data_IF_461283857007
#
_entry.id   IF_461283857007
#
_cell.length_a   1.000
_cell.length_b   1.000
_cell.length_c   1.000
_cell.angle_alpha   90.00
_cell.angle_beta   90.00
_cell.angle_gamma   90.00
#
_symmetry.space_group_name_H-M   'P 1'
#
loop_
_entity.id
_entity.type
_entity.pdbx_description
1 polymer ?
#
# COMPACT_ATOMS: atom_id res chain seq x y z
N UNK A 1 -9.69 7.45 10.08
CA UNK A 1 -9.32 7.94 11.43
C UNK A 1 -10.75 8.61 11.69
N UNK A 2 -11.09 7.91 12.73
CA UNK A 2 -12.60 8.16 13.53
C UNK A 2 -12.85 10.20 14.07
N UNK A 3 -13.81 11.11 13.77
CA UNK A 3 -13.84 11.74 14.45
C UNK A 3 -13.18 12.54 15.36
N UNK A 4 -13.88 11.94 16.12
CA UNK A 4 -14.22 11.91 17.77
C UNK A 4 -12.72 11.74 18.19
N UNK A 5 -11.54 10.63 17.53
CA UNK A 5 -10.30 10.42 17.74
C UNK A 5 -9.33 11.25 17.05
N UNK A 6 -9.79 11.68 16.12
CA UNK A 6 -8.87 13.30 15.74
C UNK A 6 -9.36 14.89 16.31
N UNK A 7 -10.46 14.68 16.78
CA UNK A 7 -10.97 15.72 17.60
C UNK A 7 -10.30 15.74 18.93
N UNK A 8 -10.15 14.57 19.83
CA UNK A 8 -9.55 14.42 21.12
C UNK A 8 -8.06 14.79 21.41
N UNK A 9 -7.15 13.95 19.95
CA UNK A 9 -6.20 13.91 19.57
C UNK A 9 -5.63 15.84 19.19
N UNK A 10 -6.35 16.46 18.68
CA UNK A 10 -6.51 17.80 18.57
C UNK A 10 -6.47 18.50 20.00
N UNK A 11 -7.11 18.36 20.16
CA UNK A 11 -7.43 19.16 22.01
C UNK A 11 -6.67 18.50 22.68
N UNK A 12 -6.10 17.32 22.77
CA UNK A 12 -4.93 17.02 23.79
C UNK A 12 -3.72 17.62 23.45
N UNK A 13 -3.17 18.54 22.45
CA UNK A 13 -2.08 19.38 22.24
C UNK A 13 -2.66 20.52 22.72
N UNK A 14 -3.81 20.96 23.05
CA UNK A 14 -4.42 22.20 23.54
C UNK A 14 -4.53 22.06 25.27
N UNK A 15 -4.72 20.74 25.78
CA UNK A 15 -4.47 20.59 26.77
C UNK A 15 -3.29 20.68 27.51
N UNK A 16 -2.33 19.83 26.85
CA UNK A 16 -0.83 19.77 27.10
C UNK A 16 -0.04 20.89 26.96
N UNK A 17 -0.47 22.00 26.67
CA UNK A 17 0.08 23.41 26.29
C UNK A 17 -0.46 24.18 27.76
N UNK A 18 -1.77 24.37 28.07
CA UNK A 18 -1.89 24.54 29.13
C UNK A 18 -1.95 23.86 30.42
N UNK A 19 -1.11 23.12 30.36
CA UNK A 19 -0.65 22.38 31.90
C UNK A 19 0.87 22.34 31.54
N UNK A 20 1.50 23.22 30.64
CA UNK A 20 3.02 23.10 30.75
C UNK A 20 3.33 21.56 30.73
N UNK A 21 3.20 20.29 29.95
CA UNK A 21 3.53 19.00 30.62
C UNK A 21 4.32 18.92 29.56
N UNK A 22 5.57 18.86 29.70
CA UNK A 22 6.88 17.89 29.24
C UNK A 22 6.46 16.62 28.71
N UNK A 23 6.09 15.99 29.49
CA UNK A 23 5.83 14.54 29.05
C UNK A 23 4.67 14.15 27.92
N UNK A 24 3.90 15.38 27.41
CA UNK A 24 3.29 14.84 25.94
C UNK A 24 4.47 14.80 24.91
N UNK A 25 5.22 15.49 24.90
CA UNK A 25 6.41 15.65 24.02
C UNK A 25 7.03 14.16 23.73
N UNK A 26 6.98 13.12 25.05
CA UNK A 26 7.24 11.45 24.57
C UNK A 26 5.94 11.09 23.59
N UNK A 27 4.41 11.52 23.31
CA UNK A 27 3.49 11.15 22.61
C UNK A 27 3.35 11.22 21.13
N UNK A 28 3.91 12.76 21.43
CA UNK A 28 4.07 13.77 19.87
C UNK A 28 5.28 13.96 19.40
N UNK A 29 6.26 13.26 19.47
CA UNK A 29 7.29 13.41 18.81
C UNK A 29 7.65 12.66 17.80
N UNK A 30 6.98 11.59 17.59
CA UNK A 30 6.97 10.84 16.82
C UNK A 30 5.98 11.18 15.37
N UNK A 31 5.05 11.34 15.57
CA UNK A 31 3.69 12.17 14.85
C UNK A 31 4.69 13.45 14.30
N UNK A 32 5.17 14.00 14.83
CA UNK A 32 5.72 15.76 14.64
C UNK A 32 6.90 15.62 13.82
N UNK A 33 7.68 13.85 14.04
CA UNK A 33 9.05 13.73 13.04
C UNK A 33 8.65 13.54 11.80
N UNK A 34 7.33 12.96 11.66
CA UNK A 34 7.29 11.67 10.37
C UNK A 34 6.46 13.31 9.88
N UNK A 35 5.95 14.35 10.00
CA UNK A 35 5.06 15.71 9.51
C UNK A 35 6.60 16.20 8.74
N UNK A 36 7.34 16.88 10.19
CA UNK A 36 8.55 17.52 9.95
C UNK A 36 8.91 16.81 8.59
N UNK A 37 9.63 15.85 8.62
CA UNK A 37 10.80 14.88 7.77
C UNK A 37 10.09 14.33 6.72
N UNK A 38 8.62 14.61 6.19
CA UNK A 38 8.04 14.58 5.24
C UNK A 38 8.17 12.97 4.73
N UNK A 39 8.27 11.67 5.63
CA UNK A 39 8.54 10.68 5.14
C UNK A 39 7.39 9.74 4.31
N UNK A 40 7.75 9.44 2.82
CA UNK A 40 7.08 9.79 1.88
C UNK A 40 6.86 8.05 2.56
N UNK A 41 7.80 7.43 2.83
CA UNK A 41 7.02 5.74 2.75
C UNK A 41 6.23 5.11 3.72
N UNK A 42 5.20 4.88 3.02
CA UNK A 42 3.69 4.53 3.69
C UNK A 42 3.74 3.65 4.89
N UNK A 43 4.75 3.13 4.73
CA UNK A 43 5.37 1.94 6.21
C UNK A 43 5.38 3.03 7.38
N UNK A 44 5.93 3.82 7.05
CA UNK A 44 6.12 4.44 9.01
C UNK A 44 5.20 5.37 9.42
N UNK A 45 4.11 5.18 8.62
CA UNK A 45 2.47 5.66 8.62
C UNK A 45 1.54 4.49 9.16
N UNK A 46 2.43 3.55 9.80
CA UNK A 46 1.36 2.58 10.31
C UNK A 46 1.86 2.67 11.57
N UNK A 47 2.98 3.26 11.70
CA UNK A 47 3.56 3.52 13.79
C UNK A 47 2.87 4.57 14.29
N UNK A 48 2.69 5.23 13.14
CA UNK A 48 1.97 6.48 13.89
C UNK A 48 0.71 6.39 14.50
N UNK A 49 -0.32 5.58 14.03
CA UNK A 49 -1.66 5.26 14.42
C UNK A 49 -1.73 4.89 16.41
N UNK A 50 -0.78 4.37 16.73
CA UNK A 50 -0.81 3.95 18.26
C UNK A 50 -0.67 5.43 18.87
N UNK A 51 0.50 6.08 18.24
CA UNK A 51 0.59 7.20 19.09
C UNK A 51 -0.51 8.33 18.99
N UNK A 52 -1.52 8.61 17.80
CA UNK A 52 -2.53 9.56 17.71
C UNK A 52 -3.43 8.84 18.47
N UNK A 53 -3.78 7.51 19.15
CA UNK A 53 -4.66 6.81 20.12
C UNK A 53 -3.97 7.47 21.57
N UNK A 54 -2.96 7.10 21.57
CA UNK A 54 -2.47 8.10 22.88
C UNK A 54 -2.77 9.20 22.97
N UNK A 55 -2.46 10.26 21.97
CA UNK A 55 -2.76 11.35 21.89
C UNK A 55 -4.05 12.06 22.26
N UNK A 56 -5.32 11.04 21.26
CA UNK A 56 -6.86 11.15 21.77
C UNK A 56 -6.96 10.84 23.20
N UNK A 57 -6.48 9.95 23.47
CA UNK A 57 -6.48 9.38 25.08
C UNK A 57 -6.39 10.69 26.38
N UNK A 58 -4.76 11.25 25.79
CA UNK A 58 -5.03 12.59 26.70
C UNK A 58 -6.00 13.60 26.82
N UNK A 59 -6.21 13.58 25.47
CA UNK A 59 -7.33 14.47 25.28
C UNK A 59 -8.74 14.52 26.34
N UNK A 60 -8.68 13.00 25.98
CA UNK A 60 -10.49 12.09 26.24
C UNK A 60 -10.07 12.45 28.12
N UNK A 61 -9.02 12.60 28.43
CA UNK A 61 -8.56 12.42 29.63
C UNK A 61 -9.01 14.03 30.40
N UNK A 62 -9.16 15.07 29.84
CA UNK A 62 -10.06 16.34 30.42
C UNK A 62 -11.29 16.38 30.33
N UNK A 63 -12.38 15.16 30.24
CA UNK A 63 -13.40 14.94 30.17
C UNK A 63 -13.70 14.74 31.89
N UNK A 64 -14.13 15.06 33.18
CA UNK A 64 -14.09 15.25 34.22
C UNK A 64 -15.45 13.99 34.56
N UNK A 65 -16.23 13.87 33.78
CA UNK A 65 -16.92 12.78 33.75
C UNK A 65 -16.86 12.06 33.59
N UNK A 66 -16.74 10.73 34.20
CA UNK A 66 -17.02 9.61 33.95
C UNK A 66 -18.16 8.89 33.07
N UNK A 67 -18.85 8.67 32.89
CA UNK A 67 -19.92 8.93 32.49
C UNK A 67 -20.14 9.45 31.16
N UNK A 68 -19.67 10.23 30.68
CA UNK A 68 -19.93 10.78 29.32
C UNK A 68 -18.60 10.81 28.67
N UNK A 69 -17.44 10.25 29.90
CA UNK A 69 -15.98 9.75 29.35
C UNK A 69 -16.20 8.60 28.38
N UNK A 70 -17.00 7.66 29.16
CA UNK A 70 -16.94 6.00 28.88
C UNK A 70 -18.35 5.92 27.37
N UNK A 71 -18.78 6.57 27.88
CA UNK A 71 -19.99 7.20 26.18
C UNK A 71 -19.50 7.57 24.95
N UNK A 72 -18.69 8.61 25.11
CA UNK A 72 -17.90 8.72 24.27
C UNK A 72 -16.79 7.93 23.55
N UNK A 73 -15.87 7.15 24.39
CA UNK A 73 -15.10 6.02 23.75
C UNK A 73 -15.52 5.19 23.48
N UNK A 74 -16.68 4.52 23.83
CA UNK A 74 -17.59 3.23 23.47
C UNK A 74 -18.14 3.26 22.05
N UNK A 75 -18.98 4.74 21.73
CA UNK A 75 -19.60 5.25 20.17
C UNK A 75 -18.43 5.29 19.51
N UNK A 76 -17.28 5.55 19.98
CA UNK A 76 -16.05 5.84 18.78
C UNK A 76 -15.41 4.74 18.57
N UNK A 77 -15.32 3.80 19.62
CA UNK A 77 -14.97 2.13 19.14
C UNK A 77 -15.61 1.25 18.21
N UNK A 78 -17.32 1.19 18.87
CA UNK A 78 -18.11 0.93 18.41
C UNK A 78 -18.68 0.93 16.91
N UNK A 79 -18.57 2.55 16.54
CA UNK A 79 -18.95 2.49 15.01
C UNK A 79 -17.52 2.36 14.76
N UNK A 80 -16.41 2.55 14.43
CA UNK A 80 -15.18 2.41 14.08
C UNK A 80 -14.92 0.61 13.63
N UNK A 81 -15.83 -0.20 14.45
CA UNK A 81 -15.58 -1.69 14.11
C UNK A 81 -16.35 -1.87 13.14
N UNK A 82 -17.73 -1.19 13.72
CA UNK A 82 -19.35 -1.64 12.68
C UNK A 82 -18.28 -1.14 10.87
N UNK A 83 -17.87 -0.30 11.23
CA UNK A 83 -17.65 0.62 9.88
C UNK A 83 -16.16 -0.66 9.20
N UNK A 84 -15.49 -0.68 9.84
CA UNK A 84 -14.41 -1.38 9.51
C UNK A 84 -14.50 -2.87 9.44
N UNK A 85 -16.14 -3.68 9.83
CA UNK A 85 -15.91 -5.39 9.42
C UNK A 85 -17.02 -5.03 8.45
N UNK A 86 -18.05 -3.76 8.31
CA UNK A 86 -18.82 -4.01 7.48
C UNK A 86 -18.93 -3.26 6.26
N UNK A 87 -18.21 -2.29 6.24
CA UNK A 87 -18.29 -1.52 5.32
C UNK A 87 -16.31 -1.68 4.76
N UNK A 88 -15.03 -1.29 5.10
CA UNK A 88 -13.97 -1.48 4.69
C UNK A 88 -13.64 -3.05 4.37
N UNK A 89 -14.21 -3.90 5.77
CA UNK A 89 -12.96 -5.44 4.89
C UNK A 89 -14.02 -6.19 3.66
N UNK A 90 -15.32 -5.94 3.84
CA UNK A 90 -15.99 -6.80 2.51
C UNK A 90 -15.52 -5.88 1.05
N UNK A 91 -15.32 -4.48 1.35
CA UNK A 91 -14.66 -3.51 -0.11
C UNK A 91 -13.72 -4.03 -0.15
N UNK A 92 -12.30 -3.88 0.88
CA UNK A 92 -10.68 -3.77 0.32
C UNK A 92 -10.45 -5.42 -0.22
N UNK A 93 -11.81 -6.75 0.15
CA UNK A 93 -11.19 -8.21 -0.22
C UNK A 93 -11.95 -8.25 -2.06
N UNK A 94 -12.92 -7.49 -2.29
CA UNK A 94 -13.24 -7.84 -3.77
C UNK A 94 -12.94 -6.33 -4.80
N UNK A 95 -12.18 -5.28 -4.18
CA UNK A 95 -11.67 -4.64 -5.14
C UNK A 95 -10.40 -4.98 -5.68
N UNK A 96 -9.73 -5.04 -6.85
CA UNK A 96 -8.49 -4.86 -7.50
C UNK A 96 -7.51 -5.11 -7.06
N UNK A 97 -7.38 -3.89 -6.12
CA UNK A 97 -6.12 -3.85 -5.11
C UNK A 97 -5.81 -5.24 -3.86
N UNK A 98 -6.30 -6.44 -3.68
CA UNK A 98 -6.19 -7.62 -2.80
C UNK A 98 -5.60 -8.12 -3.60
N UNK A 99 -5.28 -8.36 -5.23
CA UNK A 99 -4.41 -8.84 -6.37
C UNK A 99 -3.21 -9.13 -5.82
N UNK A 100 -2.57 -7.86 -5.33
CA UNK A 100 -1.28 -7.66 -5.04
C UNK A 100 -1.09 -8.16 -3.52
N UNK A 101 -1.47 -8.12 -2.48
CA UNK A 101 -2.02 -9.13 -1.14
C UNK A 101 -1.88 -10.00 -1.31
N UNK A 102 -2.77 -10.92 -2.16
CA UNK A 102 -3.18 -12.44 -2.56
C UNK A 102 -1.74 -13.08 -3.04
N UNK A 103 -1.03 -12.00 -4.43
CA UNK A 103 -0.12 -12.54 -4.76
C UNK A 103 1.52 -12.19 -4.19
N UNK A 104 1.23 -11.04 -2.89
CA UNK A 104 2.54 -11.38 -1.89
C UNK A 104 2.77 -12.65 -1.17
N UNK A 105 1.27 -13.02 -0.82
CA UNK A 105 1.16 -14.04 0.38
C UNK A 105 1.40 -15.47 -0.58
N UNK A 106 1.17 -15.69 -1.68
CA UNK A 106 1.27 -16.77 -2.63
C UNK A 106 2.92 -16.56 -3.00
N UNK A 107 3.59 -15.64 -3.19
CA UNK A 107 5.10 -15.86 -3.23
C UNK A 107 5.58 -16.28 -2.19
N UNK A 108 5.43 -15.72 -0.84
CA UNK A 108 5.76 -16.65 0.14
C UNK A 108 5.55 -17.68 0.72
N UNK A 109 4.73 -18.36 -0.23
CA UNK A 109 4.04 -19.99 0.06
C UNK A 109 5.06 -20.84 -0.77
N UNK A 110 5.62 -19.81 -1.74
CA UNK A 110 6.61 -20.77 -2.98
C UNK A 110 8.02 -20.97 -2.49
N UNK A 111 8.57 -21.93 -2.80
CA UNK A 111 10.36 -21.88 -2.45
C UNK A 111 11.27 -21.53 -3.29
N UNK A 112 11.16 -19.80 -3.30
CA UNK A 112 11.83 -18.88 -4.63
C UNK A 112 11.98 -17.90 -3.48
N UNK A 113 13.66 -17.56 -3.89
CA UNK A 113 13.94 -16.20 -3.37
C UNK A 113 13.65 -14.72 -3.81
N UNK A 114 13.45 -14.96 -4.85
CA UNK A 114 13.72 -13.55 -5.73
C UNK A 114 12.04 -13.54 -6.53
N UNK A 115 11.66 -12.66 -7.16
CA UNK A 115 10.82 -12.14 -8.18
C UNK A 115 10.85 -11.12 -8.51
N UNK A 116 11.30 -11.27 -10.05
CA UNK A 116 11.50 -10.55 -11.14
C UNK A 116 10.01 -9.54 -11.57
N UNK A 117 9.68 -8.72 -11.16
CA UNK A 117 8.14 -7.87 -11.73
C UNK A 117 8.56 -7.23 -12.94
N UNK A 118 7.45 -7.30 -13.53
CA UNK A 118 7.53 -6.41 -14.97
C UNK A 118 5.66 -6.39 -15.17
N UNK A 119 5.91 -4.52 -15.22
CA UNK A 119 4.53 -3.97 -15.16
C UNK A 119 3.72 -3.55 -17.25
N UNK A 120 3.03 -3.82 -16.83
CA UNK A 120 2.40 -3.96 -18.59
C UNK A 120 1.73 -2.70 -18.13
N UNK A 121 2.15 -1.36 -18.59
CA UNK A 121 0.77 -0.33 -18.86
C UNK A 121 0.64 0.15 -20.64
N UNK A 122 -0.81 0.06 -20.25
CA UNK A 122 -1.36 0.18 -21.96
C UNK A 122 -1.71 1.75 -22.51
N UNK A 123 -1.24 1.88 -23.58
CA UNK A 123 -1.93 3.26 -24.23
C UNK A 123 -2.81 4.18 -23.44
N UNK A 124 -3.78 2.87 -23.30
CA UNK A 124 -5.35 3.66 -22.80
C UNK A 124 -5.07 3.75 -20.94
N UNK A 125 -4.53 3.58 -20.11
CA UNK A 125 -3.90 3.55 -18.71
C UNK A 125 -3.53 4.80 -18.32
N UNK A 126 -5.09 4.74 -17.47
CA UNK A 126 -4.59 6.78 -16.91
C UNK A 126 -3.51 6.73 -15.79
N UNK A 127 -3.30 5.31 -15.37
CA UNK A 127 -2.38 5.18 -14.45
C UNK A 127 -1.11 4.57 -14.62
N UNK A 128 0.36 4.96 -14.33
CA UNK A 128 0.96 4.01 -14.62
C UNK A 128 1.45 2.94 -13.49
N UNK A 129 1.29 1.85 -13.70
CA UNK A 129 1.21 0.06 -13.47
C UNK A 129 2.47 0.08 -12.70
N UNK A 130 3.39 1.17 -12.38
CA UNK A 130 4.74 0.77 -11.73
C UNK A 130 4.34 1.37 -10.14
N UNK A 131 3.84 1.91 -9.96
CA UNK A 131 3.05 2.44 -8.46
C UNK A 131 2.74 1.16 -8.13
N UNK A 132 2.33 0.01 -8.75
CA UNK A 132 1.88 -1.23 -7.94
C UNK A 132 3.30 -2.02 -7.52
N UNK A 133 4.16 -1.67 -7.78
CA UNK A 133 5.86 -2.44 -7.31
C UNK A 133 5.92 -2.58 -6.26
N UNK A 134 6.10 -1.16 -5.48
CA UNK A 134 6.25 -0.95 -3.82
C UNK A 134 4.95 -1.21 -2.95
N UNK A 135 3.72 -1.84 -3.61
CA UNK A 135 2.62 -2.26 -2.92
C UNK A 135 2.74 -3.86 -2.68
N UNK A 136 3.27 -4.19 -3.90
CA UNK A 136 3.80 -5.87 -3.52
C UNK A 136 4.74 -5.92 -2.87
N UNK A 137 5.52 -4.66 -2.87
CA UNK A 137 6.87 -5.68 -2.19
C UNK A 137 6.15 -5.42 -0.47
N UNK A 138 5.33 -4.67 0.54
CA UNK A 138 4.57 -4.82 1.07
C UNK A 138 4.06 -6.20 1.88
N UNK A 139 3.82 -6.67 0.56
CA UNK A 139 3.10 -8.14 1.04
C UNK A 139 3.68 -9.14 0.86
N UNK A 140 5.42 -9.19 0.31
CA UNK A 140 6.15 -10.21 0.09
C UNK A 140 7.51 -10.27 0.74
N UNK A 141 8.09 -11.24 1.30
CA UNK A 141 8.89 -11.32 2.03
C UNK A 141 10.66 -11.53 1.06
N UNK A 142 9.91 -11.46 -0.40
CA UNK A 142 10.85 -12.05 -1.22
C UNK A 142 11.34 -11.18 -2.04
N UNK A 143 12.86 -11.22 -2.45
CA UNK A 143 13.12 -10.06 -2.75
C UNK A 143 12.69 -9.29 -4.65
N UNK A 144 12.50 -8.95 -4.23
CA UNK A 144 11.54 -7.68 -5.89
C UNK A 144 12.55 -6.86 -6.55
N UNK A 145 12.94 -7.47 -7.39
CA UNK A 145 13.49 -7.16 -8.73
C UNK A 145 12.52 -6.38 -9.69
N UNK A 146 12.36 -5.22 -9.98
CA UNK A 146 12.20 -4.39 -10.99
C UNK A 146 12.79 -3.65 -11.99
N UNK A 147 12.73 -3.71 -13.18
CA UNK A 147 13.33 -3.15 -14.50
C UNK A 147 12.29 -1.95 -14.61
N UNK A 148 12.53 -0.89 -14.26
CA UNK A 148 11.36 -0.11 -14.83
C UNK A 148 12.24 0.83 -16.15
N UNK A 149 11.01 0.51 -17.41
CA UNK A 149 11.34 1.07 -18.55
C UNK A 149 10.87 2.36 -18.61
N UNK A 150 12.22 3.30 -18.19
CA UNK A 150 11.88 4.82 -18.71
C UNK A 150 11.60 5.27 -19.80
N UNK A 151 11.31 4.41 -20.68
CA UNK A 151 11.08 4.89 -22.18
C UNK A 151 9.70 4.14 -22.63
N UNK A 152 8.76 3.94 -21.38
CA UNK A 152 7.31 3.79 -21.35
C UNK A 152 6.53 5.09 -20.86
N UNK A 153 6.68 6.14 -21.88
CA UNK A 153 6.68 7.18 -22.17
C UNK A 153 4.69 7.05 -21.97
N UNK A 154 4.20 8.40 -21.17
CA UNK A 154 2.89 8.34 -20.99
C UNK A 154 2.27 8.53 -21.76
N UNK A 155 1.20 7.78 -22.48
CA UNK A 155 0.55 7.66 -23.84
C UNK A 155 0.08 8.95 -24.29
N UNK A 156 -0.29 10.23 -24.03
CA UNK A 156 -0.73 11.59 -24.31
C UNK A 156 -0.34 12.55 -23.54
N UNK A 157 0.44 13.63 -24.04
CA UNK A 157 0.29 14.78 -22.63
C UNK A 157 -1.26 15.56 -21.94
N UNK A 158 -2.21 14.22 -21.96
CA UNK A 158 -3.58 14.75 -21.60
C UNK A 158 -2.96 14.13 -20.29
N UNK A 159 -2.19 13.09 -19.46
CA UNK A 159 -1.94 13.04 -18.11
C UNK A 159 -1.38 13.94 -17.60
N UNK A 160 -1.00 15.33 -18.16
CA UNK A 160 0.08 16.44 -17.38
C UNK A 160 -1.40 17.00 -16.81
N UNK A 161 -2.84 16.91 -17.15
CA UNK A 161 -4.19 17.95 -16.90
C UNK A 161 -4.86 16.38 -15.96
N UNK A 162 -4.24 15.16 -15.99
CA UNK A 162 -4.85 14.41 -14.77
C UNK A 162 -4.63 14.34 -13.49
N UNK A 163 -5.82 14.32 -12.91
CA UNK A 163 -5.38 14.45 -11.55
C UNK A 163 -4.63 12.72 -10.68
N UNK A 164 -4.38 11.83 -11.70
CA UNK A 164 -3.36 11.00 -11.75
C UNK A 164 -1.74 11.40 -12.22
N UNK A 165 -1.68 12.15 -12.43
CA UNK A 165 -0.54 12.80 -13.16
C UNK A 165 0.76 12.39 -12.16
N UNK A 166 0.81 12.48 -10.87
CA UNK A 166 1.76 11.80 -9.87
C UNK A 166 1.86 10.62 -10.32
N UNK A 167 1.21 9.56 -10.61
CA UNK A 167 1.64 7.67 -11.24
C UNK A 167 2.72 7.68 -12.27
N UNK A 168 2.56 8.68 -12.90
CA UNK A 168 3.51 8.98 -14.13
C UNK A 168 4.86 9.29 -13.84
N UNK A 169 4.90 10.62 -13.01
CA UNK A 169 5.80 11.25 -12.44
C UNK A 169 6.64 10.44 -11.26
N UNK A 170 6.24 8.83 -10.99
CA UNK A 170 6.58 8.26 -10.37
C UNK A 170 8.29 7.60 -10.75
N UNK A 171 9.13 8.13 -9.79
CA UNK A 171 10.18 7.70 -9.80
C UNK A 171 10.80 6.44 -9.31
N UNK A 172 11.58 4.77 -9.66
CA UNK A 172 10.99 3.61 -9.13
C UNK A 172 12.49 3.99 -8.50
N UNK A 173 12.56 3.74 -7.09
CA UNK A 173 14.08 3.60 -6.06
C UNK A 173 14.74 2.08 -6.71
N UNK A 174 16.24 3.06 -6.65
CA UNK A 174 17.44 2.58 -7.34
C UNK A 174 17.44 0.63 -6.80
N UNK A 175 17.15 0.82 -5.59
CA UNK A 175 16.85 -0.65 -4.88
C UNK A 175 16.75 -2.00 -5.56
N UNK A 176 15.42 -1.39 -6.19
CA UNK A 176 14.95 -2.75 -7.34
C UNK A 176 15.69 -3.21 -8.64
N UNK A 177 16.72 -2.17 -9.18
CA UNK A 177 17.20 -2.05 -10.38
C UNK A 177 18.58 -3.17 -9.94
N UNK A 178 19.02 -3.94 -8.63
CA UNK A 178 20.42 -3.96 -7.96
C UNK A 178 20.43 -5.87 -8.91
N UNK A 179 20.60 -6.16 -9.95
CA UNK A 179 21.03 -7.15 -10.28
C UNK A 179 22.47 -7.77 -9.75
N UNK A 180 22.33 -8.18 -9.33
CA UNK A 180 23.48 -9.37 -8.37
C UNK A 180 23.77 -10.74 -9.10
N UNK A 181 23.84 -10.64 -9.99
CA UNK A 181 23.97 -12.71 -10.28
C UNK A 181 23.15 -13.72 -9.43
N UNK A 182 22.21 -13.37 -9.86
CA UNK A 182 20.57 -14.16 -9.17
C UNK A 182 20.92 -15.85 -10.30
N UNK A 183 20.42 -16.88 -9.30
CA UNK A 183 20.39 -17.98 -9.89
C UNK A 183 19.14 -18.41 -10.71
N UNK A 184 18.64 -18.02 -12.03
CA UNK A 184 17.67 -17.66 -12.39
C UNK A 184 16.97 -19.10 -12.44
N UNK A 185 17.39 -19.99 -11.74
CA UNK A 185 16.89 -21.56 -11.00
C UNK A 185 15.71 -21.54 -10.19
N UNK A 186 16.06 -20.05 -9.24
CA UNK A 186 14.83 -19.80 -8.02
C UNK A 186 14.15 -18.72 -8.21
N UNK A 187 13.89 -18.26 -8.90
CA UNK A 187 12.94 -17.37 -9.63
C UNK A 187 11.58 -17.36 -9.45
N UNK A 188 10.80 -16.31 -9.44
CA UNK A 188 9.47 -15.79 -10.27
C UNK A 188 9.37 -14.68 -11.47
N UNK A 189 8.66 -15.02 -12.27
CA UNK A 189 8.06 -13.70 -13.12
C UNK A 189 6.91 -13.35 -12.50
N UNK A 190 6.77 -12.22 -12.09
CA UNK A 190 5.51 -11.19 -11.85
C UNK A 190 5.23 -10.51 -12.87
N UNK A 191 4.03 -10.54 -13.67
CA UNK A 191 3.31 -9.52 -14.04
C UNK A 191 1.96 -8.79 -13.90
N UNK A 192 2.14 -7.44 -13.93
CA UNK A 192 1.09 -6.50 -13.60
C UNK A 192 0.42 -5.77 -14.41
N UNK A 193 -0.81 -5.76 -14.74
CA UNK A 193 -0.99 -5.85 -15.76
C UNK A 193 -2.96 -4.91 -15.53
N UNK A 194 -3.66 -4.20 -16.25
CA UNK A 194 -4.65 -3.33 -15.93
C UNK A 194 -5.36 -4.27 -16.99
N UNK A 195 -5.22 -5.33 -17.38
CA UNK A 195 -6.05 -5.97 -18.58
C UNK A 195 -5.46 -7.91 -18.01
N UNK A 196 -6.25 -8.91 -17.55
CA UNK A 196 -6.05 -10.10 -16.77
C UNK A 196 -5.65 -10.87 -18.49
N UNK A 197 -4.76 -11.31 -18.31
CA UNK A 197 -4.02 -12.54 -18.99
C UNK A 197 -3.68 -12.05 -20.57
N UNK A 198 -3.38 -10.23 -20.45
CA UNK A 198 -3.07 -10.26 -21.85
C UNK A 198 -1.31 -9.67 -21.35
N UNK A 199 -0.26 -10.55 -21.72
CA UNK A 199 1.26 -10.49 -21.91
C UNK A 199 2.02 -10.38 -23.18
N UNK A 200 2.33 -9.25 -23.57
CA UNK A 200 3.07 -8.89 -25.02
C UNK A 200 3.78 -9.79 -24.99
N UNK A 201 3.89 -10.55 -26.72
CA UNK A 201 4.52 -11.25 -27.31
C UNK A 201 6.38 -10.87 -27.13
N UNK A 202 7.01 -10.18 -27.05
CA UNK A 202 7.89 -10.30 -26.24
C UNK A 202 8.37 -10.85 -25.11
N UNK A 203 7.97 -10.94 -24.16
CA UNK A 203 7.81 -11.72 -22.95
C UNK A 203 7.50 -13.46 -22.97
N UNK A 204 6.91 -14.09 -24.33
CA UNK A 204 7.13 -15.27 -24.27
C UNK A 204 8.44 -16.13 -24.34
N UNK A 205 9.57 -15.76 -25.04
CA UNK A 205 10.46 -16.34 -24.82
C UNK A 205 10.94 -15.95 -22.97
N UNK A 206 10.56 -15.31 -22.52
CA UNK A 206 11.22 -15.54 -21.05
C UNK A 206 9.99 -16.10 -19.69
N UNK A 207 8.74 -16.33 -20.38
CA UNK A 207 8.45 -16.99 -19.73
C UNK A 207 8.46 -18.64 -20.58
N UNK A 208 8.95 -18.86 -21.71
CA UNK A 208 9.70 -20.25 -21.77
C UNK A 208 10.61 -20.62 -20.42
N UNK A 209 10.40 -21.81 -20.22
CA UNK A 209 10.91 -22.65 -18.73
C UNK A 209 10.20 -22.48 -17.01
N UNK A 210 9.10 -22.19 -17.49
CA UNK A 210 8.20 -21.93 -16.13
C UNK A 210 6.75 -22.59 -16.70
N UNK A 211 6.41 -23.72 -15.61
CA UNK A 211 5.75 -24.77 -15.60
C UNK A 211 4.75 -24.22 -15.67
N UNK A 212 4.08 -23.37 -14.45
CA UNK A 212 3.26 -23.19 -13.58
C UNK A 212 2.78 -21.95 -13.95
N UNK A 213 1.56 -21.58 -13.80
CA UNK A 213 0.49 -20.35 -13.52
C UNK A 213 -0.27 -19.73 -12.50
N UNK A 214 0.17 -18.98 -11.85
CA UNK A 214 -1.17 -18.26 -10.73
C UNK A 214 -1.58 -17.15 -11.36
N UNK A 215 -3.13 -16.90 -11.52
CA UNK A 215 -3.73 -15.66 -11.61
C UNK A 215 -4.32 -15.03 -10.90
N UNK A 216 -4.71 -13.78 -10.56
CA UNK A 216 -4.82 -12.79 -9.46
C UNK A 216 -5.88 -11.84 -10.35
N UNK A 217 -7.44 -12.13 -10.07
CA UNK A 217 -8.07 -11.21 -11.40
C UNK A 217 -9.54 -10.79 -10.79
N UNK A 218 -9.57 -10.75 -8.96
CA UNK A 218 -10.38 -10.30 -8.39
C UNK A 218 -10.39 -8.70 -9.33
N UNK A 219 -11.61 -7.94 -9.31
CA UNK A 219 -12.49 -6.88 -9.62
C UNK A 219 -13.91 -6.27 -9.49
N UNK A 220 -14.29 -5.42 -8.72
CA UNK A 220 -16.02 -5.24 -8.85
C UNK A 220 -16.24 -4.44 -10.33
N UNK A 221 -15.10 -4.23 -11.00
CA UNK A 221 -15.57 -3.13 -12.12
C UNK A 221 -15.87 -1.66 -11.95
N UNK A 222 -15.78 -1.35 -10.73
CA UNK A 222 -16.10 -0.16 -10.61
C UNK A 222 -15.31 0.88 -10.42
N UNK A 223 -13.95 0.46 -10.49
CA UNK A 223 -12.62 1.51 -10.95
C UNK A 223 -12.37 1.41 -12.26
N UNK A 224 -12.02 2.31 -12.64
CA UNK A 224 -10.81 2.39 -14.05
C UNK A 224 -9.97 1.60 -13.90
N UNK A 225 -9.13 1.84 -12.95
CA UNK A 225 -8.04 1.29 -12.43
C UNK A 225 -7.95 -0.26 -11.91
N UNK A 226 -7.53 -0.85 -12.95
CA UNK A 226 -7.20 -2.43 -12.22
C UNK A 226 -5.95 -2.79 -12.32
N UNK A 227 -6.14 -4.09 -11.37
CA UNK A 227 -4.52 -4.01 -10.92
C UNK A 227 -4.61 -5.70 -11.06
N UNK A 228 -4.75 -6.46 -12.45
CA UNK A 228 -4.30 -8.10 -11.96
C UNK A 228 -2.62 -7.99 -12.23
N UNK A 229 -2.34 -9.58 -11.55
CA UNK A 229 -1.73 -9.95 -11.45
C UNK A 229 -1.03 -11.75 -11.82
N UNK A 230 -0.28 -12.23 -12.41
CA UNK A 230 -0.23 -13.06 -13.62
C UNK A 230 1.83 -13.52 -12.93
N UNK A 231 1.81 -14.62 -12.15
CA UNK A 231 2.94 -15.42 -11.33
C UNK A 231 3.17 -16.31 -12.28
N UNK A 232 4.34 -16.75 -12.87
CA UNK A 232 4.72 -17.91 -12.88
C UNK A 232 6.40 -18.19 -12.81
N UNK A 233 6.16 -19.44 -12.43
CA UNK A 233 7.23 -20.34 -11.47
C UNK A 233 7.57 -21.68 -11.96
N UNK A 234 8.61 -22.26 -11.22
CA UNK A 234 8.82 -23.43 -11.43
C UNK A 234 8.86 -24.06 -10.17
N UNK A 235 7.99 -25.40 -10.33
CA UNK A 235 8.19 -26.28 -9.23
C UNK A 235 9.15 -27.13 -9.06
N UNK A 236 9.98 -27.80 -7.72
CA UNK A 236 10.80 -28.17 -7.84
C UNK A 236 10.11 -29.51 -7.85
#
# INVERSE_FOLDING_TARGET
MHPYITIAALYSIFVAFKKKDLKYLIVGYLVFFVILLQIRRIRYIMVIFPMVALMASYGLQGIKDKGLRRFVVASAVISSLIVAIFVYLPFLDKISAVNLKKAGMFLNSIDIANAEVFTISLEHDDVNQAVSVPILDLFTEKNIFYFYDEWVLPPSNKYKESPLRFTWEYKNPAYYSLVNNLNKKNQALVFISSDPGKIPLYYEKRIKGFLMKKVFNVSEGVFNYKTFITIYYRSK
#
